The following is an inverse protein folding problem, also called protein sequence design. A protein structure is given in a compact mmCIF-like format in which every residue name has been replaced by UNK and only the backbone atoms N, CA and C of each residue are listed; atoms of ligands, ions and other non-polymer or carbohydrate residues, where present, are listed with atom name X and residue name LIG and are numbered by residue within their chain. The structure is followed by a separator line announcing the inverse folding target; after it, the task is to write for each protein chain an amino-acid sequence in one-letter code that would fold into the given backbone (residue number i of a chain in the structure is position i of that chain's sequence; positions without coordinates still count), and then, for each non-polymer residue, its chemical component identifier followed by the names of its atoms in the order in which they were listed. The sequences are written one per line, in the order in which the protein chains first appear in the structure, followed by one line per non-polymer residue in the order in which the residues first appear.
data_IF_134678238618
#
_entry.id   IF_134678238618
#
_cell.length_a   1.000
_cell.length_b   1.000
_cell.length_c   1.000
_cell.angle_alpha   90.00
_cell.angle_beta   90.00
_cell.angle_gamma   90.00
#
_symmetry.space_group_name_H-M   'P 1'
#
loop_
_entity.id
_entity.type
_entity.pdbx_description
1 polymer ?
#
# COMPACT_ATOMS: atom_id res chain seq x y z
N UNK A 1 46.02 41.21 -7.91
CA UNK A 1 44.62 40.84 -7.72
C UNK A 1 43.41 40.11 -8.31
N UNK A 2 43.12 39.66 -8.11
CA UNK A 2 41.72 38.45 -7.85
C UNK A 2 41.86 37.53 -9.71
N UNK A 3 41.83 36.37 -9.95
CA UNK A 3 41.05 35.53 -9.12
C UNK A 3 39.39 35.20 -9.50
N UNK A 4 39.50 34.87 -11.64
CA UNK A 4 38.71 35.16 -11.83
C UNK A 4 38.18 33.39 -12.87
N UNK A 5 38.28 32.54 -11.63
CA UNK A 5 38.07 30.90 -12.22
C UNK A 5 37.67 30.07 -11.09
N UNK A 6 36.26 30.16 -10.87
CA UNK A 6 35.55 30.01 -9.68
C UNK A 6 34.12 29.91 -9.55
N UNK A 7 33.81 30.45 -10.34
CA UNK A 7 32.03 30.35 -10.88
C UNK A 7 31.53 29.95 -12.44
N UNK A 8 31.82 28.21 -12.31
CA UNK A 8 31.34 27.31 -13.76
C UNK A 8 31.02 25.96 -12.74
N UNK A 9 31.18 25.44 -11.82
CA UNK A 9 31.75 24.61 -10.96
C UNK A 9 30.04 24.14 -9.94
N UNK A 10 29.13 24.88 -9.65
CA UNK A 10 28.34 24.73 -8.77
C UNK A 10 26.57 24.83 -9.79
N UNK A 11 25.93 24.55 -10.76
CA UNK A 11 25.34 24.31 -11.56
C UNK A 11 24.60 22.99 -12.15
N UNK A 12 25.40 22.12 -11.65
CA UNK A 12 25.11 19.98 -12.28
C UNK A 12 25.33 19.47 -11.11
N UNK A 13 25.09 19.67 -9.87
CA UNK A 13 25.09 18.55 -8.65
C UNK A 13 23.68 18.78 -8.07
N UNK A 14 22.29 18.57 -9.20
CA UNK A 14 20.94 18.33 -8.50
C UNK A 14 20.34 17.62 -9.86
N UNK A 15 20.74 16.66 -10.18
CA UNK A 15 20.16 15.40 -11.11
C UNK A 15 19.97 14.60 -9.45
N UNK A 16 19.00 14.93 -9.23
CA UNK A 16 18.33 14.35 -8.40
C UNK A 16 17.58 13.16 -9.21
N UNK A 17 17.61 12.17 -8.84
CA UNK A 17 17.00 10.77 -9.50
C UNK A 17 15.92 10.70 -8.56
N UNK A 18 15.39 11.36 -9.38
CA UNK A 18 13.58 10.71 -8.85
C UNK A 18 13.07 9.21 -9.24
N UNK A 19 13.95 8.46 -8.43
CA UNK A 19 13.35 7.14 -8.75
C UNK A 19 12.03 7.20 -8.62
N UNK A 20 11.31 7.60 -9.67
CA UNK A 20 9.99 7.94 -9.56
C UNK A 20 8.82 7.26 -8.22
N UNK A 21 8.22 8.24 -7.57
CA UNK A 21 6.90 8.22 -6.37
C UNK A 21 6.17 7.55 -7.67
N UNK A 22 5.81 5.99 -7.22
CA UNK A 22 4.69 5.49 -7.82
C UNK A 22 4.11 5.11 -7.35
N UNK A 23 2.56 5.38 -7.29
CA UNK A 23 1.63 5.35 -6.69
C UNK A 23 0.83 4.09 -6.94
N UNK A 24 1.02 2.71 -6.20
CA UNK A 24 0.28 1.48 -6.00
C UNK A 24 -0.86 0.95 -5.89
N UNK A 25 -1.15 0.11 -5.66
CA UNK A 25 -2.27 -0.50 -5.76
C UNK A 25 -2.00 -2.21 -5.33
N UNK A 26 -2.85 -2.37 -3.78
CA UNK A 26 -2.39 -3.95 -3.57
C UNK A 26 -3.82 -4.46 -2.97
N UNK A 27 -3.92 -5.40 -3.34
CA UNK A 27 -5.41 -6.25 -3.41
C UNK A 27 -4.92 -7.39 -2.33
N UNK A 28 -5.44 -7.73 -1.75
CA UNK A 28 -5.64 -8.50 -0.67
C UNK A 28 -7.28 -9.79 -0.93
N UNK A 29 -7.26 -10.47 -2.01
CA UNK A 29 -8.54 -11.18 -2.00
C UNK A 29 -8.57 -12.13 -1.25
N UNK A 30 -9.63 -12.64 -0.75
CA UNK A 30 -10.21 -13.64 -0.03
C UNK A 30 -11.31 -14.83 -0.57
N UNK A 31 -11.80 -15.69 0.08
CA UNK A 31 -13.11 -16.03 -0.73
C UNK A 31 -14.26 -15.37 -0.58
N UNK A 32 -14.78 -15.90 -1.93
CA UNK A 32 -16.27 -15.23 -2.39
C UNK A 32 -15.86 -13.95 -2.85
N UNK A 33 -14.67 -13.65 -3.31
CA UNK A 33 -14.19 -12.21 -4.35
C UNK A 33 -14.30 -11.14 -3.61
N UNK A 34 -14.24 -11.52 -2.30
CA UNK A 34 -13.94 -9.70 -1.50
C UNK A 34 -12.76 -9.93 -1.36
N UNK A 35 -12.75 -8.31 -1.50
CA UNK A 35 -11.34 -7.63 -1.85
C UNK A 35 -11.24 -6.43 -0.97
N UNK A 36 -10.29 -6.76 -0.42
CA UNK A 36 -9.31 -5.14 -0.02
C UNK A 36 -8.81 -4.49 -0.68
N UNK A 37 -8.55 -3.48 -1.25
CA UNK A 37 -7.61 -2.89 -1.81
C UNK A 37 -6.97 -1.75 -0.78
N UNK A 38 -5.86 -1.14 -1.25
CA UNK A 38 -4.75 -0.57 -0.40
C UNK A 38 -4.22 0.35 -1.32
N UNK A 39 -4.33 1.52 -1.75
CA UNK A 39 -3.85 2.42 -2.81
C UNK A 39 -2.85 3.15 -2.53
N UNK A 40 -1.88 3.31 -2.50
CA UNK A 40 -0.29 4.16 -1.62
C UNK A 40 -0.35 5.34 -2.72
N UNK A 41 -0.30 6.35 -2.25
CA UNK A 41 -0.23 7.97 -3.16
C UNK A 41 0.94 8.12 -2.33
N UNK A 42 1.76 8.32 -3.35
CA UNK A 42 3.13 8.69 -2.62
C UNK A 42 3.51 10.33 -2.27
N UNK A 43 3.10 11.00 -3.31
CA UNK A 43 3.38 12.24 -3.29
C UNK A 43 1.86 12.36 -1.59
N UNK A 44 1.14 12.05 -1.68
CA UNK A 44 0.60 12.04 -0.28
C UNK A 44 1.28 11.41 0.86
N UNK A 45 1.97 10.05 0.67
CA UNK A 45 2.53 9.60 1.89
C UNK A 45 1.50 8.83 2.42
N UNK A 46 0.28 8.35 1.79
CA UNK A 46 -0.70 7.94 2.40
C UNK A 46 -1.21 6.89 1.62
N UNK A 47 -1.49 5.87 2.37
CA UNK A 47 -2.31 4.52 1.71
C UNK A 47 -3.67 4.97 2.30
N UNK A 48 -4.75 4.60 1.58
CA UNK A 48 -6.69 4.62 1.52
C UNK A 48 -6.96 3.57 1.19
N UNK A 49 -7.93 2.77 1.81
CA UNK A 49 -8.65 1.14 1.61
C UNK A 49 -10.01 1.72 0.82
N UNK A 50 -10.48 0.87 -0.15
CA UNK A 50 -11.62 0.42 -0.17
C UNK A 50 -12.01 -1.35 -0.50
N UNK A 51 -13.34 -1.21 -0.38
CA UNK A 51 -13.82 -2.74 0.39
C UNK A 51 -14.40 -3.09 -1.29
N UNK A 52 -14.24 -3.87 -1.95
CA UNK A 52 -14.72 -4.83 -2.83
C UNK A 52 -15.52 -5.74 -2.66
N UNK A 53 -17.03 -6.11 -3.43
CA UNK A 53 -17.40 -7.49 -2.55
C UNK A 53 -18.89 -7.70 -2.35
N UNK A 54 -18.83 -8.89 -1.31
CA UNK A 54 -20.59 -8.71 -1.16
C UNK A 54 -20.10 -8.32 0.52
N UNK A 55 -19.84 -7.36 1.09
CA UNK A 55 -19.97 -6.56 2.15
C UNK A 55 -20.90 -7.03 3.14
N UNK A 56 -21.35 -7.13 4.24
CA UNK A 56 -22.70 -6.55 5.29
C UNK A 56 -22.75 -5.12 4.94
N UNK A 57 -23.91 -4.60 4.73
CA UNK A 57 -24.21 -3.50 4.59
C UNK A 57 -23.36 -2.40 5.83
N UNK A 58 -22.78 -1.09 5.90
CA UNK A 58 -22.35 -0.40 7.15
C UNK A 58 -20.63 -0.84 7.08
N UNK A 59 -19.68 -2.27 6.38
CA UNK A 59 -18.79 -2.47 6.41
C UNK A 59 -17.37 -1.03 5.92
N UNK A 60 -16.89 -0.84 6.36
CA UNK A 60 -15.77 -0.01 6.40
C UNK A 60 -14.43 -0.43 6.49
N UNK A 61 -13.37 -0.14 5.73
CA UNK A 61 -11.70 0.60 6.47
C UNK A 61 -11.06 1.42 6.84
N UNK A 62 -10.56 1.63 7.72
CA UNK A 62 -9.53 2.59 7.63
C UNK A 62 -7.71 2.28 7.81
N UNK A 63 -7.02 3.09 7.35
CA UNK A 63 -5.94 2.91 7.06
C UNK A 63 -4.97 3.71 8.24
N UNK A 64 -3.83 3.62 8.85
CA UNK A 64 -2.84 3.73 9.57
C UNK A 64 -1.73 3.54 8.96
N UNK A 65 -1.00 4.76 8.80
CA UNK A 65 0.09 4.78 8.03
C UNK A 65 1.89 4.94 8.91
N UNK A 66 2.64 4.25 8.57
CA UNK A 66 3.93 4.15 10.04
C UNK A 66 5.31 3.80 9.01
N UNK A 67 6.27 4.45 9.53
CA UNK A 67 7.48 4.15 9.17
C UNK A 67 8.16 3.34 10.46
N UNK A 68 8.38 2.22 10.13
CA UNK A 68 9.16 1.22 11.39
C UNK A 68 10.78 2.22 11.56
N UNK A 69 11.69 1.39 12.29
CA UNK A 69 13.14 1.75 12.86
C UNK A 69 13.86 1.83 11.51
N UNK A 70 13.93 1.28 10.66
CA UNK A 70 15.11 1.16 8.94
C UNK A 70 13.96 1.72 8.32
N UNK A 71 13.07 2.31 8.37
CA UNK A 71 12.47 3.49 7.15
C UNK A 71 11.58 2.67 6.45
N UNK A 72 11.46 1.84 6.47
CA UNK A 72 9.97 0.66 5.93
C UNK A 72 8.56 1.64 6.12
N UNK A 73 8.11 1.58 5.10
CA UNK A 73 6.78 2.21 4.78
C UNK A 73 5.88 0.47 5.04
N UNK A 74 4.96 1.28 6.08
CA UNK A 74 4.04 0.15 6.32
C UNK A 74 2.41 0.89 6.47
N UNK A 75 1.66 -0.39 6.23
CA UNK A 75 0.18 0.46 5.97
C UNK A 75 -0.50 -0.32 7.13
N UNK A 76 -1.01 0.08 8.02
CA UNK A 76 -2.21 -0.72 8.95
C UNK A 76 -3.57 -0.40 8.50
N UNK A 77 -4.22 -1.55 7.80
CA UNK A 77 -5.40 -1.45 7.79
C UNK A 77 -6.27 -2.36 8.57
N UNK A 78 -7.27 -1.18 9.34
CA UNK A 78 -8.09 -2.08 10.00
C UNK A 78 -9.71 -2.11 9.65
N UNK A 79 -10.47 -3.43 9.19
CA UNK A 79 -11.49 -3.86 8.71
C UNK A 79 -12.21 -3.73 9.51
N UNK A 80 -13.89 -3.20 9.14
CA UNK A 80 -15.13 -3.66 10.12
C UNK A 80 -16.10 -4.14 9.23
N UNK A 81 -16.47 -5.61 9.63
CA UNK A 81 -17.50 -6.05 8.39
C UNK A 81 -19.38 -5.36 9.22
N UNK A 82 -19.93 -4.52 8.68
CA UNK A 82 -21.62 -4.46 8.87
C UNK A 82 -21.26 -3.52 10.04
N UNK A 83 -22.26 -4.15 11.49
CA UNK A 83 -21.61 -3.09 12.50
C UNK A 83 -21.49 -3.99 13.46
N UNK A 84 -20.50 -4.86 13.43
CA UNK A 84 -19.36 -5.20 13.90
C UNK A 84 -18.28 -3.81 14.83
N UNK A 85 -18.28 -3.96 16.23
CA UNK A 85 -17.32 -2.84 16.57
C UNK A 85 -15.78 -3.46 16.24
N UNK A 86 -15.62 -4.60 16.01
CA UNK A 86 -14.00 -5.23 16.11
C UNK A 86 -13.38 -5.18 14.49
N UNK A 87 -12.65 -4.72 14.45
CA UNK A 87 -11.76 -4.55 13.53
C UNK A 87 -10.69 -6.12 12.98
N UNK A 88 -10.92 -6.64 11.71
CA UNK A 88 -9.80 -7.40 11.14
C UNK A 88 -8.72 -6.72 10.78
N UNK A 89 -7.33 -6.71 11.14
CA UNK A 89 -6.02 -6.10 10.72
C UNK A 89 -5.44 -6.64 9.99
N UNK A 90 -5.52 -6.17 8.81
CA UNK A 90 -4.11 -6.69 7.48
C UNK A 90 -3.08 -5.20 7.49
N UNK A 91 -1.33 -5.99 7.75
CA UNK A 91 -0.02 -5.03 8.07
C UNK A 91 0.13 -5.38 6.36
N UNK A 92 0.57 -4.58 5.95
CA UNK A 92 0.98 -4.00 4.66
C UNK A 92 2.39 -3.33 4.57
N UNK A 93 3.56 -3.90 4.29
CA UNK A 93 4.63 -3.65 4.06
C UNK A 93 4.53 -2.99 2.15
N UNK A 94 5.63 -1.67 2.11
CA UNK A 94 5.12 -1.19 1.00
C UNK A 94 6.71 -0.51 0.18
N UNK A 95 6.84 -1.89 -0.71
CA UNK A 95 7.72 -1.04 -1.63
C UNK A 95 7.77 -0.12 -2.21
N UNK A 96 7.79 0.96 -2.29
CA UNK A 96 7.29 2.12 -3.28
C UNK A 96 8.01 2.14 -4.57
N UNK A 97 9.29 1.79 -4.49
CA UNK A 97 9.93 1.45 -6.27
C UNK A 97 9.94 0.81 -6.53
N UNK A 98 9.36 -0.33 -6.40
CA UNK A 98 8.48 -1.36 -7.49
C UNK A 98 6.64 -1.56 -7.16
N UNK A 99 5.97 -1.56 -6.47
CA UNK A 99 4.75 -1.67 -5.78
C UNK A 99 4.59 -2.87 -5.44
N UNK A 100 5.24 -3.50 -4.95
CA UNK A 100 5.10 -4.79 -4.61
C UNK A 100 5.55 -4.74 -2.97
N UNK A 101 4.96 -5.54 -2.16
CA UNK A 101 5.20 -5.85 -0.59
C UNK A 101 6.34 -5.96 -0.82
N UNK A 102 6.99 -5.28 0.60
CA UNK A 102 8.18 -5.63 0.98
C UNK A 102 8.57 -7.17 1.23
N UNK A 103 10.00 -7.66 1.10
CA UNK A 103 9.88 -9.21 1.20
C UNK A 103 10.35 -9.39 2.73
N UNK A 104 9.69 -11.00 2.98
CA UNK A 104 9.23 -11.32 4.55
C UNK A 104 10.16 -11.11 5.55
N UNK A 105 11.56 -10.94 5.18
CA UNK A 105 13.22 -10.90 6.03
C UNK A 105 12.89 -9.89 5.87
N UNK A 106 12.19 -9.06 5.31
CA UNK A 106 12.31 -7.48 6.34
C UNK A 106 11.00 -6.96 6.91
N UNK A 107 9.82 -7.36 6.48
CA UNK A 107 8.53 -7.01 6.69
C UNK A 107 7.50 -8.12 6.62
N UNK A 108 6.55 -8.96 7.23
CA UNK A 108 6.11 -9.66 7.54
C UNK A 108 4.63 -9.34 7.29
N UNK A 109 4.10 -9.04 5.69
CA UNK A 109 3.06 -8.64 5.22
C UNK A 109 1.64 -9.66 5.28
N UNK A 110 0.45 -9.31 6.21
CA UNK A 110 -0.78 -10.31 6.43
C UNK A 110 -1.40 -10.09 7.21
N UNK A 111 -2.43 -10.85 7.77
CA UNK A 111 -3.85 -10.84 8.30
C UNK A 111 -2.94 -10.50 10.01
N UNK A 112 -3.32 -10.23 10.67
CA UNK A 112 -2.92 -9.87 12.42
C UNK A 112 -3.56 -10.07 13.59
N UNK A 113 -3.32 -10.54 14.35
CA UNK A 113 -4.34 -10.50 15.79
C UNK A 113 -5.36 -11.43 15.70
N UNK A 114 -6.99 -10.98 16.23
CA UNK A 114 -8.09 -11.72 16.23
C UNK A 114 -8.94 -11.87 14.94
N UNK A 115 -9.07 -12.94 14.49
CA UNK A 115 -9.75 -13.35 13.23
C UNK A 115 -8.89 -13.67 12.42
N UNK A 116 -7.52 -13.45 12.64
CA UNK A 116 -6.44 -13.86 11.10
C UNK A 116 -6.57 -14.97 10.66
N UNK A 117 -7.02 -16.00 11.27
CA UNK A 117 -7.07 -17.09 10.52
C UNK A 117 -7.92 -17.65 9.72
N UNK A 118 -9.34 -16.64 9.85
CA UNK A 118 -10.19 -16.34 8.86
C UNK A 118 -10.14 -15.69 7.17
N UNK A 119 -8.85 -15.57 7.17
CA UNK A 119 -8.17 -15.07 6.10
C UNK A 119 -6.96 -16.00 5.16
N UNK A 120 -6.59 -17.05 5.93
CA UNK A 120 -5.41 -17.77 5.80
C UNK A 120 -5.22 -18.27 4.45
N UNK A 121 -6.45 -18.05 3.60
CA UNK A 121 -5.97 -18.57 1.98
C UNK A 121 -6.24 -17.09 1.14
N UNK A 122 -6.25 -15.82 2.22
CA UNK A 122 -5.95 -15.18 1.16
C UNK A 122 -4.72 -14.74 -0.06
N UNK A 123 -5.21 -14.12 -0.94
CA UNK A 123 -3.57 -13.95 -1.66
C UNK A 123 -3.74 -12.29 -1.96
N UNK A 124 -2.26 -12.13 -1.59
CA UNK A 124 -1.81 -10.53 -1.97
C UNK A 124 -1.55 -10.41 -3.51
N UNK A 125 -2.60 -9.22 -3.93
CA UNK A 125 -1.74 -9.57 -5.59
C UNK A 125 -1.33 -7.75 -5.60
N UNK A 126 -0.61 -7.16 -6.31
CA UNK A 126 0.01 -5.97 -6.49
C UNK A 126 0.19 -5.16 -8.25
N UNK A 127 0.24 -3.78 -8.40
CA UNK A 127 0.30 -3.74 -9.44
C UNK A 127 0.56 -1.88 -9.17
N UNK A 128 0.01 -1.38 -10.62
CA UNK A 128 0.12 -0.13 -10.97
C UNK A 128 -1.23 0.42 -10.19
N UNK A 129 -1.28 1.62 -9.92
CA UNK A 129 -2.69 2.50 -8.99
C UNK A 129 -3.61 2.44 -9.59
N UNK A 130 -3.94 2.63 -10.97
CA UNK A 130 -5.10 2.18 -12.13
C UNK A 130 -5.69 1.24 -12.03
N UNK A 131 -4.85 -0.73 -11.71
CA UNK A 131 -5.86 -1.50 -11.20
C UNK A 131 -6.78 -1.64 -10.25
N UNK A 132 -6.35 -0.60 -9.19
CA UNK A 132 -7.54 -0.41 -7.75
C UNK A 132 -8.46 0.60 -8.59
N UNK A 133 -8.39 1.39 -9.34
CA UNK A 133 -9.64 2.44 -10.27
C UNK A 133 -10.33 2.02 -11.51
N UNK A 134 -9.83 0.41 -11.93
CA UNK A 134 -10.95 -0.24 -12.96
C UNK A 134 -11.96 -0.84 -11.94
N UNK A 135 -13.56 -0.43 -12.55
CA UNK A 135 -14.54 -0.20 -12.26
C UNK A 135 -15.02 -2.08 -11.85
N UNK A 136 -14.15 -2.81 -12.60
CA UNK A 136 -14.44 -4.30 -13.13
C UNK A 136 -13.07 -5.41 -13.36
N UNK A 137 -12.09 -5.66 -12.24
CA UNK A 137 -10.93 -6.34 -12.23
C UNK A 137 -11.47 -7.83 -12.21
N UNK A 138 -12.94 -8.11 -11.69
CA UNK A 138 -12.86 -9.37 -11.12
C UNK A 138 -14.19 -9.77 -12.24
N UNK A 139 -13.92 -10.08 -13.40
CA UNK A 139 -14.11 -10.88 -14.11
C UNK A 139 -13.09 -11.90 -14.81
N UNK A 140 -12.74 -13.04 -14.56
CA UNK A 140 -11.73 -14.31 -15.21
C UNK A 140 -12.63 -15.47 -14.29
N UNK A 141 -13.09 -15.66 -15.88
CA UNK A 141 -13.95 -16.68 -16.35
C UNK A 141 -12.77 -17.86 -16.62
#
# INVERSE_FOLDING_TARGET
MQSASFIYLLIYSVFIACVGAKNCCFRTIWPEINVLETKWNDTQGVARCILRGSFPPGSKCSVENSKDANGNIQALTSVYFGSNPYSYNYRLGIDTSSCKSLPDDKFKTGWEGFGAYLFKDSVLDYGPVEDCDAPNAFYYG
#
